data_IF_828628883065
#
_entry.id   IF_828628883065
#
_cell.length_a   1.000
_cell.length_b   1.000
_cell.length_c   1.000
_cell.angle_alpha   90.00
_cell.angle_beta   90.00
_cell.angle_gamma   90.00
#
_symmetry.space_group_name_H-M   'P 1'
#
loop_
_entity.id
_entity.type
_entity.pdbx_description
1 polymer ?
#
# COMPACT_ATOMS: atom_id res chain seq x y z
N UNK A 1 48.60 -11.05 -45.14
CA UNK A 1 47.00 -11.53 -44.46
C UNK A 1 47.71 -12.20 -42.92
N UNK A 2 47.19 -10.84 -42.26
CA UNK A 2 47.52 -10.91 -40.87
C UNK A 2 46.12 -11.19 -39.77
N UNK A 3 46.32 -12.24 -39.64
CA UNK A 3 45.10 -12.51 -38.61
C UNK A 3 45.02 -11.81 -37.26
N UNK A 4 43.81 -10.50 -37.35
CA UNK A 4 44.23 -10.00 -35.72
C UNK A 4 43.08 -10.82 -34.89
N UNK A 5 43.70 -10.93 -34.22
CA UNK A 5 43.20 -12.08 -32.93
C UNK A 5 42.55 -11.17 -32.00
N UNK A 6 41.98 -10.84 -32.10
CA UNK A 6 40.71 -10.15 -31.00
C UNK A 6 41.14 -10.57 -29.60
N UNK A 7 41.21 -9.87 -28.54
CA UNK A 7 41.55 -10.32 -27.26
C UNK A 7 40.68 -10.14 -26.70
N UNK A 8 39.78 -11.45 -26.26
CA UNK A 8 38.24 -11.64 -25.58
C UNK A 8 38.76 -10.59 -24.40
N UNK A 9 37.82 -9.61 -23.56
CA UNK A 9 38.15 -8.61 -22.69
C UNK A 9 37.01 -9.86 -21.78
N UNK A 10 37.87 -9.87 -20.80
CA UNK A 10 37.63 -11.04 -19.34
C UNK A 10 36.61 -10.05 -19.18
N UNK A 11 35.39 -10.56 -18.93
CA UNK A 11 34.01 -9.88 -18.12
C UNK A 11 34.51 -9.46 -16.54
N UNK A 12 34.33 -7.53 -16.66
CA UNK A 12 34.69 -7.38 -15.31
C UNK A 12 33.66 -7.81 -13.96
N UNK A 13 34.11 -8.72 -13.52
CA UNK A 13 33.03 -8.69 -11.78
C UNK A 13 33.09 -7.50 -10.78
N UNK A 14 32.90 -6.51 -11.39
CA UNK A 14 32.07 -5.37 -11.01
C UNK A 14 30.53 -5.42 -10.34
N UNK A 15 30.47 -5.42 -9.07
CA UNK A 15 28.81 -5.54 -8.96
C UNK A 15 28.14 -3.99 -9.92
N UNK A 16 27.36 -4.55 -10.15
CA UNK A 16 26.50 -3.64 -11.49
C UNK A 16 25.84 -2.23 -10.32
N UNK A 17 26.12 -2.62 -9.03
CA UNK A 17 25.22 -1.95 -8.24
C UNK A 17 25.80 -1.56 -6.82
N UNK A 18 25.86 -0.66 -5.92
CA UNK A 18 26.60 -0.49 -4.73
C UNK A 18 26.06 -1.00 -3.77
N UNK A 19 26.84 -2.17 -2.88
CA UNK A 19 25.85 -3.04 -1.98
C UNK A 19 25.30 -2.50 -0.75
N UNK A 20 24.28 -2.86 -0.38
CA UNK A 20 23.33 -2.29 0.18
C UNK A 20 24.04 -1.94 1.38
N UNK A 21 24.22 -1.18 2.41
CA UNK A 21 24.23 -0.36 3.60
C UNK A 21 24.77 -1.50 4.72
N UNK A 22 25.03 -1.89 5.85
CA UNK A 22 24.80 -2.49 7.24
C UNK A 22 23.44 -1.95 7.83
N UNK A 23 22.76 -2.53 8.25
CA UNK A 23 21.58 -2.56 9.24
C UNK A 23 21.69 -1.89 10.00
N UNK A 24 21.13 -0.82 10.37
CA UNK A 24 21.02 0.52 11.45
C UNK A 24 20.81 1.70 10.41
N UNK A 25 20.77 2.37 11.16
CA UNK A 25 20.26 4.54 10.86
C UNK A 25 21.01 4.31 9.76
N UNK A 26 22.08 3.98 9.34
CA UNK A 26 23.08 4.41 7.74
C UNK A 26 21.56 3.91 6.94
N UNK A 27 21.03 2.75 6.93
CA UNK A 27 20.31 2.04 6.59
C UNK A 27 19.19 2.62 6.00
N UNK A 28 18.27 3.60 7.05
CA UNK A 28 17.38 4.03 6.63
C UNK A 28 17.47 5.38 5.91
N UNK A 29 18.82 6.16 6.14
CA UNK A 29 18.81 6.74 5.74
C UNK A 29 18.95 6.90 4.18
N UNK A 30 20.13 5.86 3.69
CA UNK A 30 20.10 5.45 2.28
C UNK A 30 18.91 5.03 1.49
N UNK A 31 17.54 4.69 2.47
CA UNK A 31 16.07 4.30 1.67
C UNK A 31 16.11 5.56 1.86
N UNK A 32 16.07 6.56 2.47
CA UNK A 32 14.79 7.68 2.28
C UNK A 32 15.73 8.60 1.30
N UNK A 33 16.80 8.09 0.98
CA UNK A 33 17.74 9.09 0.31
C UNK A 33 17.22 8.50 -1.47
N UNK A 34 17.15 7.33 -1.51
CA UNK A 34 16.85 6.69 -3.04
C UNK A 34 15.44 7.12 -2.83
N UNK A 35 14.54 6.93 -1.93
CA UNK A 35 12.86 7.51 -2.31
C UNK A 35 13.17 8.61 -2.66
N UNK A 36 13.92 9.45 -2.26
CA UNK A 36 14.30 11.16 -2.83
C UNK A 36 14.72 11.11 -4.17
N UNK A 37 15.46 10.98 -4.40
CA UNK A 37 16.21 10.72 -5.90
C UNK A 37 14.95 10.01 -6.75
N UNK A 38 14.50 8.85 -6.39
CA UNK A 38 13.02 8.81 -7.08
C UNK A 38 11.76 9.61 -7.31
N UNK A 39 11.84 10.40 -7.17
CA UNK A 39 11.07 11.49 -6.45
C UNK A 39 11.36 12.79 -7.15
N UNK A 40 12.76 13.19 -7.50
CA UNK A 40 13.22 14.04 -7.90
C UNK A 40 13.32 13.85 -9.39
N UNK A 41 14.03 12.57 -9.74
CA UNK A 41 14.12 12.07 -10.89
C UNK A 41 12.73 12.18 -11.96
N UNK A 42 11.30 11.79 -10.99
CA UNK A 42 10.11 12.42 -11.69
C UNK A 42 9.90 13.53 -12.00
N UNK A 43 10.69 14.77 -10.93
CA UNK A 43 10.59 15.85 -11.08
C UNK A 43 11.47 16.97 -12.91
N UNK A 44 12.53 16.00 -12.61
CA UNK A 44 13.09 16.24 -14.32
C UNK A 44 12.79 15.77 -15.70
N UNK A 45 11.30 14.99 -15.28
CA UNK A 45 10.85 14.34 -16.50
C UNK A 45 10.04 15.59 -17.10
N UNK A 46 9.86 15.32 -18.59
CA UNK A 46 9.17 15.87 -19.41
C UNK A 46 7.77 16.28 -19.00
N UNK A 47 7.18 17.72 -18.47
CA UNK A 47 5.62 17.54 -17.78
C UNK A 47 4.55 16.45 -18.65
N UNK A 48 4.42 16.30 -19.91
CA UNK A 48 3.59 15.44 -20.12
C UNK A 48 3.69 13.88 -19.96
N UNK A 49 4.86 13.24 -19.97
CA UNK A 49 5.40 12.34 -19.08
C UNK A 49 4.90 12.03 -17.88
N UNK A 50 5.20 13.23 -17.21
CA UNK A 50 4.87 13.11 -16.18
C UNK A 50 3.36 12.83 -15.26
N UNK A 51 2.82 13.89 -16.28
CA UNK A 51 1.48 13.99 -15.90
C UNK A 51 0.55 12.32 -16.19
N UNK A 52 0.73 11.55 -17.32
CA UNK A 52 0.82 10.38 -17.87
C UNK A 52 0.89 9.31 -16.33
N UNK A 53 2.28 9.71 -16.41
CA UNK A 53 2.08 8.54 -15.00
C UNK A 53 1.48 8.71 -13.86
N UNK A 54 1.48 9.90 -13.50
CA UNK A 54 0.99 10.66 -12.13
C UNK A 54 -1.08 9.87 -12.54
N UNK A 55 -1.51 10.10 -13.51
CA UNK A 55 -2.82 9.91 -13.86
C UNK A 55 -3.05 8.31 -13.24
N UNK A 56 -1.88 7.10 -13.68
CA UNK A 56 -2.22 6.21 -13.83
C UNK A 56 -2.18 5.48 -12.41
N UNK A 57 -0.88 6.19 -11.73
CA UNK A 57 -1.33 5.90 -10.39
C UNK A 57 -2.30 6.27 -9.85
N UNK A 58 -2.85 7.38 -9.64
CA UNK A 58 -4.31 8.40 -9.37
C UNK A 58 -5.44 7.46 -9.59
N UNK A 59 -5.72 6.78 -10.75
CA UNK A 59 -6.25 5.40 -11.28
C UNK A 59 -6.17 4.50 -10.57
N UNK A 60 -4.96 3.86 -10.11
CA UNK A 60 -4.67 3.07 -9.10
C UNK A 60 -5.05 3.65 -7.74
N UNK A 61 -4.73 4.73 -7.41
CA UNK A 61 -5.06 4.54 -5.74
C UNK A 61 -6.40 5.20 -5.75
N UNK A 62 -7.15 5.30 -6.71
CA UNK A 62 -8.42 5.68 -6.80
C UNK A 62 -9.42 4.04 -6.49
N UNK A 63 -8.80 2.86 -7.31
CA UNK A 63 -9.26 1.87 -7.53
C UNK A 63 -9.44 1.13 -6.11
N UNK A 64 -7.94 1.56 -5.47
CA UNK A 64 -7.57 0.88 -3.91
C UNK A 64 -8.31 1.59 -2.95
N UNK A 65 -8.98 2.75 -3.02
CA UNK A 65 -9.75 3.31 -2.26
C UNK A 65 -11.24 3.14 -2.22
N UNK A 66 -11.61 2.77 -3.40
CA UNK A 66 -13.04 2.24 -3.69
C UNK A 66 -12.92 1.01 -3.26
N UNK A 67 -12.17 -0.09 -2.78
CA UNK A 67 -11.99 -0.77 -2.72
C UNK A 67 -12.24 -1.13 -0.97
N UNK A 68 -11.25 -0.29 -0.44
CA UNK A 68 -11.35 -0.17 0.85
C UNK A 68 -12.53 0.00 1.45
N UNK A 69 -12.99 0.79 0.59
CA UNK A 69 -14.33 1.50 0.96
C UNK A 69 -15.84 0.71 1.09
N UNK A 70 -15.89 -0.28 0.09
CA UNK A 70 -16.91 -0.86 -0.54
C UNK A 70 -16.28 -2.28 -0.10
N UNK A 71 -15.50 -2.87 0.19
CA UNK A 71 -15.37 -4.63 -0.13
C UNK A 71 -14.51 -5.02 1.55
N UNK A 72 -13.58 -3.76 1.71
CA UNK A 72 -12.76 -4.23 3.19
C UNK A 72 -13.67 -4.27 4.27
N UNK A 73 -14.82 -3.77 4.89
CA UNK A 73 -15.62 -3.59 5.94
C UNK A 73 -15.83 -5.32 5.50
N UNK A 74 -16.86 -5.50 4.23
CA UNK A 74 -17.55 -6.31 4.18
C UNK A 74 -16.82 -8.08 4.95
N UNK A 75 -15.44 -7.90 4.38
CA UNK A 75 -14.48 -8.85 4.46
C UNK A 75 -13.80 -9.09 5.87
N UNK A 76 -13.68 -7.67 6.77
CA UNK A 76 -13.41 -7.46 8.35
C UNK A 76 -14.51 -8.21 8.77
N UNK A 77 -15.82 -8.02 8.27
CA UNK A 77 -17.08 -8.53 9.21
C UNK A 77 -16.83 -10.52 9.42
N UNK A 78 -16.67 -10.84 8.28
CA UNK A 78 -16.66 -12.27 8.08
C UNK A 78 -15.27 -13.15 8.81
N UNK A 79 -13.87 -11.90 8.44
CA UNK A 79 -13.23 -12.71 8.73
C UNK A 79 -13.62 -12.38 10.97
N UNK A 80 -14.01 -11.32 11.08
CA UNK A 80 -14.26 -11.86 12.73
C UNK A 80 -14.77 -12.54 13.20
N UNK A 81 -15.66 -12.73 12.32
CA UNK A 81 -17.27 -14.10 12.27
C UNK A 81 -16.24 -15.32 13.01
N UNK A 82 -15.51 -15.49 11.81
CA UNK A 82 -14.69 -17.08 12.27
C UNK A 82 -13.74 -16.94 13.19
N UNK A 83 -12.95 -15.94 13.11
CA UNK A 83 -12.08 -15.65 14.26
C UNK A 83 -13.04 -15.36 15.68
N UNK A 84 -14.19 -14.97 15.85
CA UNK A 84 -15.33 -15.63 16.88
C UNK A 84 -15.33 -16.99 17.24
N UNK A 85 -16.03 -17.64 16.51
CA UNK A 85 -15.85 -18.97 16.13
C UNK A 85 -15.31 -19.72 16.85
N UNK A 86 -13.47 -19.71 16.56
CA UNK A 86 -12.43 -20.35 16.60
C UNK A 86 -11.66 -20.25 18.12
N UNK A 87 -12.28 -18.65 18.48
CA UNK A 87 -11.64 -18.54 20.09
C UNK A 87 -12.73 -18.83 21.15
N UNK A 88 -14.17 -18.45 20.86
CA UNK A 88 -15.17 -19.13 21.61
C UNK A 88 -15.99 -20.38 21.99
N UNK A 89 -15.84 -20.75 20.76
CA UNK A 89 -16.62 -22.25 20.53
C UNK A 89 -18.27 -22.38 20.11
N UNK A 90 -18.82 -20.62 20.57
CA UNK A 90 -19.96 -20.45 20.64
C UNK A 90 -20.50 -19.63 19.82
N UNK A 91 -21.50 -20.05 19.09
CA UNK A 91 -22.04 -18.98 17.73
C UNK A 91 -22.77 -17.50 18.01
N UNK A 92 -23.61 -17.38 19.51
CA UNK A 92 -23.71 -16.46 20.00
C UNK A 92 -22.99 -15.19 19.93
N UNK A 93 -21.74 -16.15 20.70
CA UNK A 93 -20.53 -14.81 21.33
C UNK A 93 -19.83 -14.22 19.38
N UNK A 94 -19.96 -15.08 18.48
CA UNK A 94 -19.48 -14.36 17.36
C UNK A 94 -21.32 -13.78 16.84
N UNK A 95 -22.05 -14.00 16.58
CA UNK A 95 -23.02 -13.03 16.45
C UNK A 95 -23.00 -11.39 17.00
N UNK A 96 -22.59 -11.27 18.37
CA UNK A 96 -22.17 -10.04 19.39
C UNK A 96 -21.49 -9.33 18.42
N UNK A 97 -20.14 -10.24 18.24
CA UNK A 97 -18.74 -9.38 17.48
C UNK A 97 -19.43 -8.89 16.22
N UNK A 98 -20.56 -9.34 15.53
CA UNK A 98 -20.42 -9.37 14.23
C UNK A 98 -21.29 -8.20 14.13
N UNK A 99 -22.44 -8.01 15.04
CA UNK A 99 -23.44 -7.22 15.48
C UNK A 99 -22.88 -5.60 15.72
N UNK A 100 -22.08 -5.75 17.08
CA UNK A 100 -20.76 -4.43 16.98
C UNK A 100 -20.56 -3.94 16.05
N UNK A 101 -19.12 -5.03 14.81
CA UNK A 101 -18.84 -4.43 13.79
C UNK A 101 -19.48 -3.58 12.53
N UNK A 102 -20.82 -4.43 12.58
CA UNK A 102 -21.98 -3.68 11.84
C UNK A 102 -22.18 -2.27 12.15
N UNK A 103 -21.93 -2.41 13.22
CA UNK A 103 -23.06 -1.04 13.68
C UNK A 103 -22.19 0.03 14.10
N UNK A 104 -20.84 -0.21 13.98
CA UNK A 104 -19.67 0.56 14.00
C UNK A 104 -19.55 1.26 12.69
N UNK A 105 -19.61 0.02 11.54
CA UNK A 105 -19.30 0.28 10.15
C UNK A 105 -20.74 1.23 9.75
N UNK A 106 -21.26 0.68 9.76
CA UNK A 106 -22.98 1.90 9.81
C UNK A 106 -22.81 3.44 9.87
N UNK A 107 -22.13 3.15 11.20
CA UNK A 107 -21.81 4.79 12.61
C UNK A 107 -21.12 5.34 11.23
N UNK A 108 -20.06 5.19 10.76
CA UNK A 108 -18.61 5.51 10.05
C UNK A 108 -19.36 6.09 8.54
N UNK A 109 -20.05 4.95 7.90
CA UNK A 109 -20.65 5.11 6.56
C UNK A 109 -22.14 6.51 6.68
N UNK A 110 -22.96 6.15 7.64
CA UNK A 110 -23.92 7.49 7.88
C UNK A 110 -23.29 8.93 8.71
N UNK A 111 -21.84 8.75 9.22
CA UNK A 111 -21.83 10.46 9.89
C UNK A 111 -21.52 11.14 8.31
N UNK A 112 -21.13 10.22 7.48
CA UNK A 112 -20.72 11.66 5.99
C UNK A 112 -21.74 11.94 5.27
N UNK A 113 -23.17 11.44 5.41
CA UNK A 113 -24.13 11.50 4.34
C UNK A 113 -25.03 12.53 4.98
N UNK A 114 -25.30 12.53 6.45
CA UNK A 114 -26.23 13.44 6.70
C UNK A 114 -25.51 14.35 7.55
N UNK A 115 -25.26 15.63 7.04
CA UNK A 115 -25.22 17.15 7.56
C UNK A 115 -25.71 17.66 8.45
N UNK A 116 -26.38 16.99 9.30
CA UNK A 116 -27.01 17.34 10.43
C UNK A 116 -26.56 16.30 11.56
N UNK A 117 -25.56 17.26 12.58
CA UNK A 117 -25.35 16.88 13.91
C UNK A 117 -26.43 16.78 14.31
N UNK A 118 -26.71 15.49 14.72
CA UNK A 118 -27.67 15.32 15.59
C UNK A 118 -27.14 14.80 16.89
N UNK A 119 -27.30 14.91 18.30
CA UNK A 119 -26.33 14.65 19.46
C UNK A 119 -26.46 13.89 19.47
N UNK A 120 -25.65 12.46 20.25
CA UNK A 120 -26.16 11.78 20.64
C UNK A 120 -26.13 11.94 21.92
N UNK A 121 -27.30 11.74 22.40
CA UNK A 121 -27.59 11.69 23.86
C UNK A 121 -28.74 12.26 24.09
N UNK A 122 -30.15 11.27 24.09
CA UNK A 122 -31.17 11.13 24.60
C UNK A 122 -31.52 9.47 25.09
#
# INVERSE_FOLDING_TARGET
>A
MITHMQAHRAASNRPLYPPRPPPGIKRKLWEWKIKFDCIFALSVMWPGEQMVICAIFAIIALLVLVYVYNYLPSQIIHTFKRLGYYIHGDEKTAHFTVEVGRNILHGWTTINMNGKGDPILA
#
